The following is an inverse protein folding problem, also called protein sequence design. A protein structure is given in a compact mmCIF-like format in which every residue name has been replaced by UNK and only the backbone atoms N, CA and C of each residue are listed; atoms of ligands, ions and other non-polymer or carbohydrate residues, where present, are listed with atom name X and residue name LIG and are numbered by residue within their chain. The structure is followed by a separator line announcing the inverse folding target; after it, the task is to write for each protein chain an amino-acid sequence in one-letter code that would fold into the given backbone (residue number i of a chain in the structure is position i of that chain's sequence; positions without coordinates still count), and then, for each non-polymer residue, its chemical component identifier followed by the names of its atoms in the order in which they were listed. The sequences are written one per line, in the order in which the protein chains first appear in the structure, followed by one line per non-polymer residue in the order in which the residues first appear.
data_IF_905350139460
#
_entry.id   IF_905350139460
#
_cell.length_a   1.000
_cell.length_b   1.000
_cell.length_c   1.000
_cell.angle_alpha   90.00
_cell.angle_beta   90.00
_cell.angle_gamma   90.00
#
_symmetry.space_group_name_H-M   'P 1'
#
loop_
_entity.id
_entity.type
_entity.pdbx_description
1 polymer ?
#
# COMPACT_ATOMS: atom_id res chain seq x y z
N UNK A 1 -6.98 -19.42 -27.81
CA UNK A 1 -5.97 -19.37 -26.70
C UNK A 1 -5.89 -18.11 -25.79
N UNK A 2 -6.73 -17.55 -24.87
CA UNK A 2 -6.89 -16.11 -24.34
C UNK A 2 -5.96 -16.62 -23.40
N UNK A 3 -4.74 -15.87 -23.22
CA UNK A 3 -3.83 -15.67 -22.30
C UNK A 3 -4.47 -14.55 -21.28
N UNK A 4 -4.58 -15.52 -20.08
CA UNK A 4 -5.13 -14.56 -18.98
C UNK A 4 -4.10 -14.50 -18.42
N UNK A 5 -3.64 -13.04 -18.74
CA UNK A 5 -2.85 -12.19 -18.31
C UNK A 5 -2.79 -12.03 -16.60
N UNK A 6 -1.78 -13.00 -16.16
CA UNK A 6 -1.17 -13.40 -15.13
C UNK A 6 -1.31 -12.24 -14.40
N UNK A 7 -1.82 -11.29 -13.88
CA UNK A 7 -1.85 -10.20 -13.35
C UNK A 7 -3.67 -9.00 -13.20
N UNK A 8 -4.50 -9.34 -14.13
CA UNK A 8 -5.54 -9.00 -14.26
C UNK A 8 -6.66 -9.04 -12.89
N UNK A 9 -7.29 -8.51 -12.49
CA UNK A 9 -8.57 -8.35 -11.40
C UNK A 9 -9.13 -10.03 -11.94
N UNK A 10 -9.18 -10.81 -10.89
CA UNK A 10 -9.84 -11.99 -10.71
C UNK A 10 -8.99 -13.35 -10.81
N UNK A 11 -7.52 -12.55 -10.84
CA UNK A 11 -6.21 -13.90 -11.17
C UNK A 11 -5.62 -13.99 -9.97
N UNK A 12 -5.04 -15.35 -9.84
CA UNK A 12 -4.21 -15.46 -8.26
C UNK A 12 -3.10 -14.59 -8.40
N UNK A 13 -2.24 -13.82 -9.04
CA UNK A 13 -1.43 -12.88 -9.27
C UNK A 13 -1.87 -11.38 -8.41
N UNK A 14 -2.90 -11.45 -8.65
CA UNK A 14 -3.70 -9.63 -8.47
C UNK A 14 -3.92 -9.73 -7.07
N UNK A 15 -4.69 -11.54 -6.29
CA UNK A 15 -4.81 -11.56 -4.99
C UNK A 15 -3.47 -11.40 -4.15
N UNK A 16 -2.28 -12.42 -4.50
CA UNK A 16 -0.85 -12.42 -4.23
C UNK A 16 -0.19 -10.68 -3.80
N UNK A 17 -0.69 -9.97 -4.82
CA UNK A 17 -0.04 -8.90 -4.62
C UNK A 17 -0.64 -7.98 -3.47
N UNK A 18 -2.17 -7.88 -3.78
CA UNK A 18 -3.19 -7.22 -2.78
C UNK A 18 -2.76 -7.81 -1.00
N UNK A 19 -2.59 -9.09 -0.74
CA UNK A 19 -2.23 -9.75 -0.08
C UNK A 19 -0.83 -9.42 0.73
N UNK A 20 -0.12 -9.20 -0.38
CA UNK A 20 1.28 -8.36 0.23
C UNK A 20 1.48 -7.05 -0.03
N UNK A 21 0.22 -5.97 -0.55
CA UNK A 21 0.30 -4.70 0.21
C UNK A 21 -0.52 -4.54 1.60
N UNK A 22 -1.74 -5.41 2.06
CA UNK A 22 -2.01 -5.39 3.18
C UNK A 22 -0.94 -5.93 4.10
N UNK A 23 -0.31 -6.65 4.18
CA UNK A 23 1.07 -7.15 4.62
C UNK A 23 1.88 -6.07 5.23
N UNK A 24 2.39 -5.25 3.83
CA UNK A 24 3.08 -4.33 4.04
C UNK A 24 2.62 -3.08 4.84
N UNK A 25 1.50 -2.87 4.49
CA UNK A 25 1.06 -1.61 4.98
C UNK A 25 0.24 -1.92 6.44
N UNK A 26 -0.08 -2.97 6.74
CA UNK A 26 -0.61 -3.49 8.14
C UNK A 26 1.33 -3.67 9.35
N UNK A 27 2.14 -4.18 8.74
CA UNK A 27 3.55 -4.44 9.12
C UNK A 27 4.65 -2.87 9.52
N UNK A 28 4.16 -1.95 8.63
CA UNK A 28 4.30 -0.31 8.37
C UNK A 28 3.51 0.42 9.95
N UNK A 29 2.22 -0.05 9.99
CA UNK A 29 1.05 0.69 11.48
C UNK A 29 1.87 -0.08 12.57
N UNK A 30 1.53 -1.45 12.54
CA UNK A 30 2.04 -1.85 13.63
C UNK A 30 3.41 -1.27 14.08
N UNK A 31 4.71 -1.34 13.31
CA UNK A 31 6.16 -0.67 13.97
C UNK A 31 5.64 1.10 14.23
N UNK A 32 4.98 1.19 13.56
CA UNK A 32 4.06 2.92 14.00
C UNK A 32 3.46 2.84 15.45
N UNK A 33 2.76 2.12 15.74
CA UNK A 33 1.69 1.77 16.78
C UNK A 33 2.46 1.74 18.52
N UNK A 34 3.31 0.45 17.79
CA UNK A 34 4.17 -0.13 19.12
C UNK A 34 4.98 1.10 20.03
N UNK A 35 5.48 1.98 19.60
CA UNK A 35 6.46 2.93 20.09
C UNK A 35 5.80 4.16 21.00
N UNK A 36 6.18 4.49 21.95
CA UNK A 36 4.90 5.58 23.02
C UNK A 36 5.19 7.04 22.91
N UNK A 37 5.64 7.45 21.51
CA UNK A 37 6.67 8.87 20.64
C UNK A 37 5.46 9.21 19.72
N UNK A 38 4.57 8.68 19.31
CA UNK A 38 4.17 9.29 17.85
C UNK A 38 3.22 10.51 17.62
N UNK A 39 2.59 11.60 18.70
CA UNK A 39 2.03 12.11 18.56
C UNK A 39 2.76 13.59 18.31
N UNK A 40 4.17 13.91 18.42
CA UNK A 40 5.06 15.14 18.00
C UNK A 40 5.25 15.29 16.65
N UNK A 41 4.99 14.50 15.80
CA UNK A 41 5.50 14.71 14.20
C UNK A 41 3.95 14.30 13.35
N UNK A 42 3.82 15.73 12.54
CA UNK A 42 2.98 15.59 11.42
C UNK A 42 2.75 14.69 10.36
N UNK A 43 4.14 14.25 10.18
CA UNK A 43 4.47 13.68 8.60
C UNK A 43 3.52 11.97 9.21
N UNK A 44 4.41 11.26 10.41
CA UNK A 44 3.92 10.50 11.16
C UNK A 44 2.15 10.21 11.12
N UNK A 45 1.54 11.31 11.76
CA UNK A 45 0.15 10.89 11.65
C UNK A 45 -0.62 10.88 10.19
N UNK A 46 0.08 11.65 9.42
CA UNK A 46 -0.03 11.19 8.12
C UNK A 46 0.15 10.03 7.27
N UNK A 47 1.75 9.12 7.75
CA UNK A 47 1.37 7.77 7.26
C UNK A 47 0.60 6.77 8.01
N UNK A 48 0.23 7.21 9.28
CA UNK A 48 -0.68 6.59 9.92
C UNK A 48 -2.40 6.41 9.14
N UNK A 49 -2.46 7.85 8.93
CA UNK A 49 -3.67 8.17 8.42
C UNK A 49 -4.00 7.13 7.02
N UNK A 50 -2.92 7.15 5.85
CA UNK A 50 -3.00 6.94 5.13
C UNK A 50 -3.04 5.40 4.64
N UNK A 51 -1.94 4.58 5.42
CA UNK A 51 -1.98 3.13 5.97
C UNK A 51 -2.86 2.90 6.10
N UNK A 52 -3.91 3.54 7.22
CA UNK A 52 -4.74 3.00 7.58
C UNK A 52 -6.16 2.93 6.43
N UNK A 53 -6.09 4.27 5.73
CA UNK A 53 -6.99 3.67 4.39
C UNK A 53 -6.23 2.75 3.44
N UNK A 54 -5.38 2.42 3.31
CA UNK A 54 -4.76 1.99 2.26
C UNK A 54 -5.14 0.26 2.86
N UNK A 55 -5.27 -0.14 4.18
CA UNK A 55 -5.53 -1.91 4.46
C UNK A 55 -7.15 -2.14 4.19
N UNK A 56 -8.02 -1.21 4.68
CA UNK A 56 -9.39 -1.36 4.25
C UNK A 56 -9.65 -1.41 3.04
N UNK A 57 -9.02 -0.61 2.03
CA UNK A 57 -9.25 -0.79 0.71
C UNK A 57 -8.74 -1.96 -0.18
N UNK A 58 -6.95 -2.30 0.54
CA UNK A 58 -6.49 -3.86 -0.34
C UNK A 58 -7.62 -4.90 0.32
N UNK A 59 -8.03 -5.12 1.43
CA UNK A 59 -9.02 -6.39 2.11
C UNK A 59 -9.84 -6.27 1.39
N UNK A 60 -10.86 -5.17 1.11
CA UNK A 60 -12.05 -5.07 0.43
C UNK A 60 -12.03 -5.43 -1.16
N UNK A 61 -10.85 -5.21 -1.43
CA UNK A 61 -9.89 -5.70 -2.71
C UNK A 61 -10.38 -7.33 -2.73
N UNK A 62 -9.05 -7.61 -2.05
CA UNK A 62 -8.62 -9.13 -1.51
C UNK A 62 -10.23 -9.79 -1.48
N UNK A 63 -10.98 -9.39 -1.04
CA UNK A 63 -12.47 -10.31 -0.20
C UNK A 63 -13.41 -10.28 -2.10
N UNK A 64 -13.53 -9.37 -2.62
CA UNK A 64 -13.78 -8.85 -3.81
C UNK A 64 -12.73 -10.17 -5.18
N UNK A 65 -11.87 -10.19 -4.89
CA UNK A 65 -10.67 -10.83 -5.59
C UNK A 65 -10.90 -12.49 -5.36
N UNK A 66 -10.91 -12.71 -3.93
CA UNK A 66 -11.11 -13.75 -3.47
C UNK A 66 -12.38 -14.44 -4.60
N UNK A 67 -13.42 -13.59 -4.22
CA UNK A 67 -14.85 -14.22 -4.47
C UNK A 67 -14.76 -14.50 -5.55
N UNK A 68 -14.52 -13.73 -6.71
CA UNK A 68 -14.27 -13.79 -8.21
C UNK A 68 -13.59 -15.21 -8.97
N UNK A 69 -12.37 -15.39 -7.77
CA UNK A 69 -12.09 -16.41 -7.95
C UNK A 69 -12.54 -17.92 -7.58
N UNK A 70 -13.38 -18.38 -6.55
CA UNK A 70 -14.01 -18.91 -5.53
C UNK A 70 -15.71 -19.14 -6.47
N UNK A 71 -15.79 -18.30 -7.11
CA UNK A 71 -17.54 -18.25 -7.94
C UNK A 71 -17.24 -17.95 -9.49
N UNK A 72 -16.45 -17.89 -10.30
CA UNK A 72 -15.96 -17.84 -11.39
C UNK A 72 -17.86 -16.86 -11.86
N UNK A 73 -18.28 -16.08 -11.66
CA UNK A 73 -19.76 -15.51 -12.08
C UNK A 73 -19.59 -13.99 -11.57
N UNK A 74 -18.66 -13.42 -12.08
CA UNK A 74 -18.93 -11.84 -11.46
C UNK A 74 -19.10 -11.51 -12.72
N UNK A 75 -19.70 -10.85 -13.60
CA UNK A 75 -19.45 -9.91 -14.92
C UNK A 75 -18.51 -8.86 -14.57
N UNK A 76 -17.86 -8.76 -15.10
CA UNK A 76 -16.54 -7.79 -14.77
C UNK A 76 -16.77 -6.46 -16.03
N UNK A 77 -17.67 -5.78 -14.62
CA UNK A 77 -18.11 -4.35 -15.04
C UNK A 77 -17.30 -3.21 -15.32
N UNK A 78 -17.21 -2.90 -16.73
CA UNK A 78 -16.03 -1.55 -17.12
C UNK A 78 -15.73 -0.28 -15.91
N UNK A 79 -17.33 -0.50 -15.29
CA UNK A 79 -17.49 0.96 -14.08
C UNK A 79 -16.60 0.13 -13.07
N UNK A 80 -16.54 -1.09 -12.52
CA UNK A 80 -15.89 -1.54 -11.49
C UNK A 80 -14.62 -1.38 -11.62
N UNK A 81 -13.97 -1.79 -12.78
CA UNK A 81 -12.49 -1.71 -13.39
C UNK A 81 -12.37 -0.13 -12.75
N UNK A 82 -13.02 1.08 -13.36
CA UNK A 82 -12.70 1.87 -13.46
C UNK A 82 -12.58 2.77 -11.82
N UNK A 83 -13.48 1.86 -10.87
CA UNK A 83 -13.44 2.68 -9.53
C UNK A 83 -11.91 1.68 -8.93
N UNK A 84 -11.58 0.71 -9.54
CA UNK A 84 -10.24 0.13 -8.66
C UNK A 84 -9.42 0.76 -9.04
N UNK A 85 -9.36 1.00 -10.52
CA UNK A 85 -8.27 1.77 -11.24
C UNK A 85 -7.91 3.24 -10.59
N UNK A 86 -9.10 4.30 -10.22
CA UNK A 86 -8.66 5.21 -9.63
C UNK A 86 -8.81 5.77 -8.08
N UNK A 87 -9.18 3.95 -7.53
CA UNK A 87 -8.49 4.20 -6.12
C UNK A 87 -7.43 4.11 -5.66
N UNK A 88 -6.63 2.83 -6.63
CA UNK A 88 -5.58 2.44 -6.69
C UNK A 88 -4.33 3.76 -6.98
N UNK A 89 -4.82 4.50 -7.77
CA UNK A 89 -4.18 5.67 -8.17
C UNK A 89 -3.87 6.35 -7.07
N UNK A 90 -5.03 6.63 -6.97
CA UNK A 90 -4.89 7.79 -5.59
C UNK A 90 -4.45 7.71 -4.29
N UNK A 91 -4.53 6.47 -3.70
CA UNK A 91 -3.91 5.54 -2.50
C UNK A 91 -2.48 5.09 -3.10
N UNK A 92 -2.01 5.49 -4.11
CA UNK A 92 -0.93 4.97 -4.71
C UNK A 92 0.22 6.48 -4.37
N UNK A 93 -0.61 7.81 -5.08
CA UNK A 93 0.13 9.15 -4.58
C UNK A 93 0.06 9.38 -3.49
N UNK A 94 -0.96 8.87 -2.45
CA UNK A 94 -0.88 9.24 -1.21
C UNK A 94 0.15 8.39 -0.10
N UNK A 95 -0.03 7.13 -0.71
CA UNK A 95 1.15 6.42 0.13
C UNK A 95 2.57 6.72 -0.38
N UNK A 96 2.84 7.17 -1.77
CA UNK A 96 4.21 7.85 -2.09
C UNK A 96 4.51 9.06 -1.13
N UNK A 97 3.26 10.31 -1.13
CA UNK A 97 3.99 11.16 -0.24
C UNK A 97 3.91 11.07 1.23
N UNK A 98 2.93 10.10 1.95
CA UNK A 98 3.31 9.79 2.97
C UNK A 98 5.15 9.04 3.54
N UNK A 99 5.42 8.32 2.70
CA UNK A 99 7.22 7.55 2.22
C UNK A 99 7.76 8.50 2.12
N UNK A 100 7.90 9.75 1.36
CA UNK A 100 8.42 10.26 1.34
C UNK A 100 8.75 11.47 2.45
N UNK A 101 7.72 11.94 2.77
CA UNK A 101 7.76 12.89 4.10
C UNK A 101 8.04 12.26 5.32
N UNK A 102 7.96 11.01 5.51
CA UNK A 102 8.70 10.32 6.50
C UNK A 102 10.12 9.82 6.69
N UNK A 103 10.26 9.25 5.11
CA UNK A 103 11.97 9.34 4.74
C UNK A 103 12.73 10.40 4.90
N UNK A 104 12.04 11.32 4.84
CA UNK A 104 12.65 13.14 4.65
C UNK A 104 13.16 13.36 6.29
N UNK A 105 12.13 13.39 7.13
CA UNK A 105 12.15 13.25 8.51
C UNK A 105 13.32 12.48 9.18
N UNK A 106 12.74 10.82 8.84
CA UNK A 106 13.70 10.37 9.27
C UNK A 106 15.10 10.28 8.93
N UNK A 107 15.44 11.25 7.93
CA UNK A 107 16.42 11.17 7.62
C UNK A 107 17.36 12.85 8.39
N UNK A 108 16.60 13.57 8.58
CA UNK A 108 16.88 14.67 8.80
C UNK A 108 16.65 14.44 10.75
N UNK A 109 16.14 13.45 11.53
CA UNK A 109 16.86 13.09 12.94
C UNK A 109 17.72 12.35 12.80
N UNK A 110 18.17 11.57 11.88
CA UNK A 110 19.65 10.73 11.68
C UNK A 110 20.57 11.97 11.72
N UNK A 111 20.31 12.71 10.93
CA UNK A 111 21.78 13.58 10.54
C UNK A 111 21.79 14.72 11.93
N UNK A 112 20.25 15.44 12.66
CA UNK A 112 20.47 16.09 13.95
C UNK A 112 21.84 15.53 15.05
N UNK A 113 21.82 14.29 14.67
CA UNK A 113 22.61 13.30 15.75
C UNK A 113 22.80 14.05 17.15
N UNK A 114 22.05 13.74 18.43
CA UNK A 114 22.58 14.46 19.41
C UNK A 114 20.86 13.96 20.57
N UNK A 115 20.74 12.54 20.86
CA UNK A 115 20.49 12.43 22.32
C UNK A 115 18.91 11.94 22.02
N UNK A 116 17.88 12.72 20.93
CA UNK A 116 16.67 12.55 20.67
C UNK A 116 16.36 11.20 20.36
N UNK A 117 17.18 10.11 19.59
CA UNK A 117 16.82 9.22 18.95
C UNK A 117 17.63 7.53 19.51
N UNK A 118 17.67 7.07 20.59
CA UNK A 118 18.32 5.62 20.38
C UNK A 118 18.66 5.10 19.18
N UNK A 119 19.22 4.15 18.49
CA UNK A 119 19.96 3.90 17.34
C UNK A 119 18.63 2.41 17.12
N UNK A 120 18.43 2.01 17.99
CA UNK A 120 16.92 1.20 17.94
C UNK A 120 15.73 1.46 17.55
N UNK A 121 15.46 3.00 17.50
CA UNK A 121 14.47 3.61 18.04
C UNK A 121 14.23 4.07 16.36
N UNK A 122 15.40 5.02 16.15
CA UNK A 122 15.29 5.36 14.48
C UNK A 122 15.74 4.37 13.62
N UNK A 123 16.02 3.01 13.52
CA UNK A 123 15.91 2.28 12.71
C UNK A 123 15.08 1.74 12.54
N UNK A 124 13.92 1.32 13.37
CA UNK A 124 12.47 0.79 13.13
C UNK A 124 11.70 2.16 12.41
N UNK A 125 12.06 3.41 12.45
CA UNK A 125 11.27 4.61 11.65
C UNK A 125 11.59 4.48 10.10
N UNK A 126 13.01 3.91 10.35
CA UNK A 126 13.41 3.67 8.57
C UNK A 126 13.11 2.46 7.92
N UNK A 127 12.44 1.46 8.41
CA UNK A 127 12.16 -0.04 8.30
C UNK A 127 10.46 0.55 8.05
N UNK A 128 9.68 1.19 9.16
CA UNK A 128 8.42 1.27 8.61
C UNK A 128 8.08 2.35 7.50
N UNK A 129 8.94 3.40 7.02
CA UNK A 129 9.25 4.06 5.63
C UNK A 129 9.21 2.94 4.82
N UNK A 130 10.46 2.34 4.70
CA UNK A 130 10.79 1.18 3.15
C UNK A 130 9.76 0.56 3.15
N UNK A 131 8.62 -0.02 4.46
CA UNK A 131 7.45 -1.43 4.28
C UNK A 131 6.54 -0.60 3.83
N UNK A 132 6.49 1.12 4.04
CA UNK A 132 5.61 1.79 3.10
C UNK A 132 5.71 2.10 1.71
N UNK A 133 7.21 2.47 1.47
CA UNK A 133 7.70 2.69 0.05
C UNK A 133 7.40 1.05 -0.56
N UNK A 134 7.46 -0.22 -0.33
CA UNK A 134 7.58 -1.47 -0.77
C UNK A 134 5.75 -1.57 -0.97
N UNK A 135 4.92 -1.25 -0.10
CA UNK A 135 3.46 -0.88 -0.20
C UNK A 135 3.06 -0.21 -1.68
N UNK A 136 3.80 0.80 -1.49
CA UNK A 136 3.46 2.33 -2.54
C UNK A 136 3.87 1.45 -3.75
N UNK A 137 4.86 0.70 -4.13
CA UNK A 137 5.25 -0.42 -5.45
C UNK A 137 4.57 -1.19 -5.58
N UNK A 138 3.65 -1.85 -4.63
CA UNK A 138 3.22 -2.70 -5.02
C UNK A 138 1.96 -2.42 -5.53
N UNK A 139 1.17 -1.49 -4.98
CA UNK A 139 -0.02 -0.58 -5.36
C UNK A 139 0.24 -0.34 -6.52
N UNK A 140 1.29 0.23 -7.03
CA UNK A 140 1.82 0.64 -8.30
C UNK A 140 1.59 -0.09 -9.63
N UNK A 141 2.61 -1.34 -9.32
CA UNK A 141 2.51 -2.29 -9.98
C UNK A 141 0.94 -2.91 -10.33
N UNK A 142 0.12 -3.00 -9.23
CA UNK A 142 -1.22 -3.53 -10.01
C UNK A 142 -2.09 -2.06 -10.30
N UNK A 143 -1.52 -0.65 -10.03
CA UNK A 143 -2.40 0.17 -11.09
C UNK A 143 -1.89 -0.07 -12.39
N UNK A 144 -0.52 -0.41 -12.80
CA UNK A 144 -0.34 -1.02 -13.94
C UNK A 144 -1.00 -1.45 -14.57
N UNK A 145 -0.87 -3.00 -13.91
CA UNK A 145 -2.01 -4.40 -14.61
C UNK A 145 -3.52 -4.07 -14.62
N UNK A 146 -4.34 -3.24 -14.04
CA UNK A 146 -5.58 -2.86 -13.74
C UNK A 146 -5.35 -1.75 -15.20
N UNK A 147 -4.70 -1.12 -15.81
CA UNK A 147 -4.72 -0.10 -17.00
C UNK A 147 -4.65 -0.80 -17.85
N UNK A 148 -3.53 -1.81 -18.21
CA UNK A 148 -3.27 -2.88 -18.88
C UNK A 148 -4.50 -3.78 -19.69
N UNK A 149 -5.33 -3.64 -18.43
CA UNK A 149 -6.37 -4.50 -18.85
C UNK A 149 -7.50 -3.69 -19.29
N UNK A 150 -7.75 -2.86 -18.41
CA UNK A 150 -8.56 -1.77 -19.41
C UNK A 150 -8.62 -1.42 -20.65
N UNK A 151 -7.15 -1.11 -21.24
CA UNK A 151 -6.79 -1.13 -22.60
C UNK A 151 -7.15 -2.20 -23.22
N UNK A 152 -7.04 -3.23 -22.85
CA UNK A 152 -7.19 -4.82 -23.60
C UNK A 152 -8.88 -5.27 -24.06
N UNK A 153 -10.24 -4.45 -23.35
CA UNK A 153 -11.17 -4.30 -23.40
C UNK A 153 -12.14 -3.32 -23.79
#
# INVERSE_FOLDING_TARGET
MMEELAGAFGTSASLALRLGQTVFSSSSLLFMCLDVGFYSYTAFSYLVTVMGLVIPWNITLLVVDAYSVFIKYLPIQRRLILIILFGDMILSYLSLAAACSTASIADLLLEAGGSHCPPKLCGRYQLSAAMAFLSWFLSFVSFLFNFWLFSSL
#
